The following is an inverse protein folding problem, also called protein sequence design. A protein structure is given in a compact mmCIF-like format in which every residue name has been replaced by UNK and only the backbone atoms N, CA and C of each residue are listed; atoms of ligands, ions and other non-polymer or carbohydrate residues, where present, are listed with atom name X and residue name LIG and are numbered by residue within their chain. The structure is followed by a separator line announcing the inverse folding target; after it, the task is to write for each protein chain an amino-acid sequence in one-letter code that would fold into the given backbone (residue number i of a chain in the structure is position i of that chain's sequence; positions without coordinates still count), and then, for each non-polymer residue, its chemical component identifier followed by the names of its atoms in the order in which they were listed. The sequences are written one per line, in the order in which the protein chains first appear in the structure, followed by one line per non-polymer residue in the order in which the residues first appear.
data_IF_164845267631
#
_entry.id   IF_164845267631
#
_cell.length_a   1.000
_cell.length_b   1.000
_cell.length_c   1.000
_cell.angle_alpha   90.00
_cell.angle_beta   90.00
_cell.angle_gamma   90.00
#
_symmetry.space_group_name_H-M   'P 1'
#
loop_
_entity.id
_entity.type
_entity.pdbx_description
1 polymer ?
#
# COMPACT_ATOMS: atom_id res chain seq x y z
N UNK A 1 6.81 16.74 18.23
CA UNK A 1 7.02 17.12 17.13
C UNK A 1 7.10 15.88 15.91
N UNK A 2 7.84 15.21 16.21
CA UNK A 2 7.78 13.75 15.25
C UNK A 2 6.58 13.18 14.82
N UNK A 3 5.59 12.83 15.89
CA UNK A 3 4.51 11.88 16.26
C UNK A 3 3.25 12.81 15.44
N UNK A 4 3.29 14.48 15.11
CA UNK A 4 2.57 15.39 14.63
C UNK A 4 3.08 14.89 12.79
N UNK A 5 3.79 14.63 12.33
CA UNK A 5 4.32 14.72 11.17
C UNK A 5 4.01 13.15 10.59
N UNK A 6 3.93 11.96 11.60
CA UNK A 6 3.76 10.83 11.60
C UNK A 6 1.93 10.76 11.26
N UNK A 7 1.15 10.95 11.95
CA UNK A 7 -0.14 10.96 12.00
C UNK A 7 -0.30 11.73 10.67
N UNK A 8 0.21 12.85 10.18
CA UNK A 8 -0.57 14.12 9.01
C UNK A 8 0.03 12.80 8.13
N UNK A 9 1.34 12.06 7.80
CA UNK A 9 1.35 11.23 6.61
C UNK A 9 0.62 10.00 6.85
N UNK A 10 0.25 9.38 7.88
CA UNK A 10 -0.59 8.08 7.99
C UNK A 10 -2.08 8.51 7.63
N UNK A 11 -2.72 10.08 7.54
CA UNK A 11 -3.99 10.31 6.88
C UNK A 11 -4.02 10.41 5.48
N UNK A 12 -2.73 11.29 4.67
CA UNK A 12 -2.36 11.35 3.46
C UNK A 12 -2.69 9.91 2.53
N UNK A 13 -1.67 9.11 3.15
CA UNK A 13 -1.57 7.90 2.83
C UNK A 13 -3.00 6.73 2.62
N UNK A 14 -3.61 6.91 3.79
CA UNK A 14 -4.81 6.63 3.65
C UNK A 14 -6.05 6.91 2.82
N UNK A 15 -5.84 8.39 3.18
CA UNK A 15 -6.85 9.04 2.08
C UNK A 15 -6.86 8.55 0.42
N UNK A 16 -5.11 8.49 0.09
CA UNK A 16 -4.65 8.12 -1.34
C UNK A 16 -5.44 6.67 -1.97
N UNK A 17 -5.21 5.29 -0.41
CA UNK A 17 -5.89 4.30 -0.40
C UNK A 17 -6.80 4.02 -0.76
N UNK A 18 -7.99 5.12 -0.18
CA UNK A 18 -8.94 4.61 -0.39
C UNK A 18 -10.00 5.09 -1.58
N UNK A 19 -9.19 6.19 -2.31
CA UNK A 19 -9.42 6.64 -3.48
C UNK A 19 -9.03 6.10 -4.74
N UNK A 20 -8.00 5.00 -4.69
CA UNK A 20 -7.36 4.09 -5.62
C UNK A 20 -8.95 3.67 -6.23
N UNK A 21 -8.26 2.82 -7.74
CA UNK A 21 -8.97 2.16 -8.17
C UNK A 21 -8.12 1.42 -9.47
N UNK A 22 -9.25 0.29 -9.76
CA UNK A 22 -8.82 -0.58 -10.91
C UNK A 22 -7.53 -1.54 -9.72
N UNK A 23 -6.34 -1.65 -10.95
CA UNK A 23 -5.07 -2.80 -10.65
C UNK A 23 -3.91 -1.44 -9.75
N UNK A 24 -3.78 -1.22 -8.68
CA UNK A 24 -2.69 -1.26 -7.72
C UNK A 24 -1.50 -1.39 -7.95
N UNK A 25 -0.20 -1.16 -8.38
CA UNK A 25 0.96 -2.00 -8.22
C UNK A 25 1.66 -0.98 -7.45
N UNK A 26 2.53 -1.63 -6.37
CA UNK A 26 3.59 -1.26 -6.02
C UNK A 26 4.78 -1.82 -5.79
N UNK A 27 6.20 -0.83 -5.38
CA UNK A 27 7.22 -1.52 -5.25
C UNK A 27 7.71 -1.42 -3.81
N UNK A 28 8.12 -3.08 -3.63
CA UNK A 28 8.51 -3.11 -2.52
C UNK A 28 9.70 -4.44 -2.22
N UNK A 29 10.15 -3.42 -1.61
CA UNK A 29 12.23 -4.42 -1.08
C UNK A 29 11.85 -5.95 -0.23
N UNK A 30 12.95 -6.23 0.05
CA UNK A 30 12.89 -7.11 0.55
C UNK A 30 12.57 -7.68 2.10
N UNK A 31 12.38 -6.83 2.91
CA UNK A 31 12.64 -6.94 4.14
C UNK A 31 11.23 -5.39 4.66
N UNK A 32 10.60 -5.10 4.01
CA UNK A 32 9.08 -4.54 4.32
C UNK A 32 8.95 -4.42 6.25
N UNK A 33 9.04 -2.99 6.81
CA UNK A 33 9.01 -3.63 7.93
C UNK A 33 7.55 -3.83 8.54
N UNK A 34 7.19 -4.41 9.65
CA UNK A 34 5.46 -4.20 10.03
C UNK A 34 4.88 -3.46 10.57
N UNK A 35 5.37 -2.37 11.05
CA UNK A 35 5.15 -1.13 11.46
C UNK A 35 4.54 0.10 10.58
N UNK A 36 5.42 -0.67 9.49
CA UNK A 36 5.35 0.64 8.09
C UNK A 36 3.86 1.19 8.02
N UNK A 37 3.69 2.49 7.29
CA UNK A 37 2.40 2.71 6.68
C UNK A 37 1.66 1.82 5.82
N UNK A 38 2.92 1.26 4.77
CA UNK A 38 2.30 0.23 4.16
C UNK A 38 1.34 -1.00 4.46
N UNK A 39 1.82 -1.34 5.39
CA UNK A 39 1.51 -2.63 6.25
C UNK A 39 0.47 -2.26 6.91
N UNK A 40 0.50 -1.30 8.07
CA UNK A 40 -0.83 -1.30 8.85
C UNK A 40 -1.81 -0.04 8.53
N UNK A 41 -1.44 0.95 7.14
CA UNK A 41 -2.51 1.63 6.53
C UNK A 41 -2.95 1.31 5.04
N UNK A 42 -2.28 1.44 4.23
CA UNK A 42 -2.18 1.70 2.82
C UNK A 42 -2.97 0.38 2.33
N UNK A 43 -2.62 -0.76 2.69
CA UNK A 43 -2.52 -2.31 2.10
C UNK A 43 -3.94 -3.03 3.23
N UNK A 44 -4.45 -2.47 3.98
CA UNK A 44 -5.93 -3.10 4.86
C UNK A 44 -6.54 -2.06 4.04
N UNK A 45 -6.73 -0.83 3.55
CA UNK A 45 -7.11 0.17 3.08
C UNK A 45 -7.44 -0.10 1.17
N UNK A 46 -6.46 -0.63 0.43
CA UNK A 46 -6.75 -1.45 -0.53
C UNK A 46 -7.22 -2.10 -0.81
N UNK A 47 -7.42 -3.34 0.39
CA UNK A 47 -7.89 -4.84 0.38
C UNK A 47 -9.52 -3.82 0.54
N UNK A 48 -10.14 -2.98 1.16
CA UNK A 48 -11.25 -3.29 1.85
C UNK A 48 -11.76 -1.85 0.54
N UNK A 49 -11.14 -1.71 -0.52
CA UNK A 49 -11.63 -0.36 -1.39
C UNK A 49 -12.38 -1.00 -2.31
N UNK A 50 -13.26 -1.14 -2.53
CA UNK A 50 -14.55 -1.82 -3.89
C UNK A 50 -13.88 -1.47 -5.28
N UNK A 51 -13.56 -0.20 -5.40
CA UNK A 51 -12.85 0.61 -6.48
C UNK A 51 -11.50 -0.72 -7.00
N UNK A 52 -10.80 -1.19 -5.97
CA UNK A 52 -9.20 -2.03 -6.76
C UNK A 52 -9.99 -3.25 -6.99
N UNK A 53 -9.43 -3.35 -7.95
CA UNK A 53 -9.98 -4.63 -8.03
C UNK A 53 -8.11 -5.96 -8.88
N UNK A 54 -7.35 -5.47 -8.53
CA UNK A 54 -6.41 -6.32 -8.48
C UNK A 54 -4.98 -5.49 -7.16
N UNK A 55 -4.01 -6.15 -6.71
CA UNK A 55 -3.07 -5.29 -6.36
C UNK A 55 -1.89 -6.12 -6.73
N UNK A 56 -1.04 -5.29 -7.08
CA UNK A 56 0.15 -6.41 -7.49
C UNK A 56 1.73 -5.74 -6.92
N UNK A 57 2.54 -6.69 -6.51
CA UNK A 57 3.59 -6.12 -5.42
C UNK A 57 4.66 -5.58 -6.72
N UNK A 58 5.72 -5.62 -7.02
CA UNK A 58 6.80 -5.55 -7.97
C UNK A 58 8.30 -5.72 -6.97
N UNK A 59 9.16 -6.31 -7.46
CA UNK A 59 10.49 -6.65 -6.64
C UNK A 59 11.07 -5.22 -7.11
N UNK A 60 12.06 -4.42 -6.82
CA UNK A 60 12.69 -3.07 -6.88
C UNK A 60 14.00 -4.17 -8.22
N UNK A 61 14.47 -5.51 -7.40
CA UNK A 61 15.52 -5.87 -7.96
C UNK A 61 15.59 -6.82 -9.14
N UNK A 62 14.24 -7.69 -9.16
CA UNK A 62 14.21 -8.58 -10.25
C UNK A 62 13.21 -8.10 -11.14
N UNK A 63 12.56 -7.20 -10.96
CA UNK A 63 11.34 -6.82 -11.66
C UNK A 63 9.97 -8.04 -11.51
N UNK A 64 10.20 -8.59 -10.93
CA UNK A 64 9.14 -9.78 -10.61
C UNK A 64 7.87 -9.68 -10.14
N UNK A 65 6.55 -9.50 -10.91
CA UNK A 65 5.26 -9.13 -10.47
C UNK A 65 4.70 -10.31 -9.50
N UNK A 66 4.08 -10.07 -8.25
CA UNK A 66 3.06 -10.76 -7.93
C UNK A 66 2.14 -10.52 -6.99
N UNK A 67 0.96 -11.20 -7.81
CA UNK A 67 -0.51 -10.46 -7.53
C UNK A 67 -0.42 -11.25 -6.09
N UNK A 68 -1.19 -10.08 -5.00
CA UNK A 68 -1.15 -10.32 -3.52
C UNK A 68 -2.92 -10.08 -3.41
N UNK A 69 -3.51 -9.64 -4.28
CA UNK A 69 -4.95 -9.59 -4.12
C UNK A 69 -5.42 -9.38 -5.29
N UNK A 70 -6.94 -9.74 -5.31
CA UNK A 70 -7.64 -10.24 -6.74
C UNK A 70 -9.20 -9.78 -5.61
N UNK A 71 -10.36 -9.40 -6.29
CA UNK A 71 -11.65 -9.14 -5.87
C UNK A 71 -12.13 -10.82 -7.42
#
# INVERSE_FOLDING_TARGET
MKEFFEVEVRQASLFLAQNASGTVRVVLGTDVRADSIWITTELPALISNKNVTKIITIDPMTLKEIIIHTK
#
